data_IF_458940145009
#
_entry.id   IF_458940145009
#
_cell.length_a   1.000
_cell.length_b   1.000
_cell.length_c   1.000
_cell.angle_alpha   90.00
_cell.angle_beta   90.00
_cell.angle_gamma   90.00
#
_symmetry.space_group_name_H-M   'P 1'
#
loop_
_entity.id
_entity.type
_entity.pdbx_description
1 polymer ?
#
# COMPACT_ATOMS: atom_id res chain seq x y z
N UNK A 1 -16.18 14.54 22.03
CA UNK A 1 -17.26 15.57 22.11
C UNK A 1 -17.27 15.98 20.31
N UNK A 2 -18.13 15.75 19.88
CA UNK A 2 -18.56 15.52 18.26
C UNK A 2 -18.94 16.74 18.02
N UNK A 3 -17.91 18.05 16.82
CA UNK A 3 -17.93 18.98 16.50
C UNK A 3 -19.21 19.05 15.55
N UNK A 4 -19.88 17.85 15.25
CA UNK A 4 -21.26 17.74 14.53
C UNK A 4 -22.54 18.49 14.73
N UNK A 5 -22.71 18.62 16.11
CA UNK A 5 -24.10 19.16 15.86
C UNK A 5 -24.58 20.70 16.07
N UNK A 6 -23.14 21.38 15.96
CA UNK A 6 -23.50 22.71 15.95
C UNK A 6 -23.19 23.61 14.79
N UNK A 7 -22.81 22.50 13.38
CA UNK A 7 -21.91 22.90 11.87
C UNK A 7 -23.56 23.01 11.50
N UNK A 8 -23.77 24.19 11.17
CA UNK A 8 -24.70 24.46 9.89
C UNK A 8 -24.70 23.86 8.51
N UNK A 9 -25.24 23.23 7.95
CA UNK A 9 -25.03 22.50 6.68
C UNK A 9 -25.65 23.38 5.90
N UNK A 10 -25.03 23.84 4.45
CA UNK A 10 -23.75 22.78 4.42
C UNK A 10 -22.25 23.53 4.75
N UNK A 11 -21.65 22.79 4.93
CA UNK A 11 -20.20 23.25 5.74
C UNK A 11 -19.35 24.40 4.77
N UNK A 12 -18.96 25.48 5.38
CA UNK A 12 -17.81 25.91 4.44
C UNK A 12 -16.83 25.16 3.69
N UNK A 13 -16.25 25.40 2.52
CA UNK A 13 -15.88 24.27 1.87
C UNK A 13 -13.96 24.14 2.12
N UNK A 14 -14.03 25.01 2.91
CA UNK A 14 -12.31 24.61 3.71
C UNK A 14 -12.53 23.71 4.69
N UNK A 15 -14.12 24.40 5.59
CA UNK A 15 -14.14 23.19 6.52
C UNK A 15 -14.32 21.84 6.45
N UNK A 16 -15.03 21.73 5.29
CA UNK A 16 -15.60 20.42 4.63
C UNK A 16 -14.20 19.69 4.22
N UNK A 17 -12.94 20.56 3.79
CA UNK A 17 -11.67 19.99 3.43
C UNK A 17 -10.74 19.73 4.19
N UNK A 18 -11.03 20.11 5.72
CA UNK A 18 -10.08 20.16 6.87
C UNK A 18 -10.66 18.82 7.57
N UNK A 19 -12.38 18.93 7.60
CA UNK A 19 -12.60 17.57 8.43
C UNK A 19 -12.06 16.47 7.67
N UNK A 20 -12.28 16.54 6.23
CA UNK A 20 -11.94 15.25 5.65
C UNK A 20 -10.67 14.93 5.59
N UNK A 21 -9.51 15.67 5.82
CA UNK A 21 -8.24 15.20 6.12
C UNK A 21 -7.68 14.74 7.26
N UNK A 22 -8.41 15.52 8.17
CA UNK A 22 -8.56 15.19 9.70
C UNK A 22 -9.02 14.20 10.28
N UNK A 23 -10.17 13.82 9.53
CA UNK A 23 -11.38 12.85 9.88
C UNK A 23 -10.58 11.28 9.47
N UNK A 24 -9.87 10.92 8.57
CA UNK A 24 -9.29 10.23 7.90
C UNK A 24 -10.65 8.84 7.76
N UNK A 25 -11.78 9.33 7.51
CA UNK A 25 -12.74 8.01 7.82
C UNK A 25 -12.72 7.45 6.01
N UNK A 26 -12.69 6.37 6.05
CA UNK A 26 -12.69 5.29 4.65
C UNK A 26 -13.90 5.96 3.94
N UNK A 27 -15.11 5.83 4.69
CA UNK A 27 -16.13 6.08 4.21
C UNK A 27 -17.04 7.46 4.08
N UNK A 28 -17.77 8.03 2.92
CA UNK A 28 -18.84 9.38 3.07
C UNK A 28 -19.53 9.12 4.10
N UNK A 29 -20.42 7.26 4.71
CA UNK A 29 -21.21 6.96 5.73
C UNK A 29 -20.96 7.09 6.81
N UNK A 30 -19.16 7.10 7.25
CA UNK A 30 -18.71 7.17 8.55
C UNK A 30 -18.57 8.28 9.02
N UNK A 31 -18.99 9.51 8.10
CA UNK A 31 -18.54 10.92 8.51
C UNK A 31 -20.18 11.52 9.05
N UNK A 32 -19.81 12.29 10.22
CA UNK A 32 -21.47 13.27 10.81
C UNK A 32 -22.05 13.85 9.34
N UNK A 33 -21.27 14.05 8.59
CA UNK A 33 -22.14 14.95 7.28
C UNK A 33 -21.82 14.38 5.48
N UNK A 34 -22.99 13.35 5.62
CA UNK A 34 -23.04 12.97 4.24
C UNK A 34 -23.64 13.44 3.33
N UNK A 35 -24.49 14.73 3.90
CA UNK A 35 -25.12 15.38 2.84
C UNK A 35 -24.39 16.88 2.53
N UNK A 36 -23.48 17.02 2.95
CA UNK A 36 -22.37 17.92 2.32
C UNK A 36 -21.73 18.03 1.20
N UNK A 37 -22.46 18.77 0.08
CA UNK A 37 -21.60 18.85 -1.47
C UNK A 37 -20.47 18.57 -1.56
N UNK A 38 -19.27 19.45 -0.52
CA UNK A 38 -18.08 19.16 -0.89
C UNK A 38 -17.60 18.03 -0.29
N UNK A 39 -18.32 17.20 0.82
CA UNK A 39 -17.70 16.10 1.19
C UNK A 39 -18.19 14.96 0.04
N UNK A 40 -19.00 15.19 -0.27
CA UNK A 40 -19.59 14.41 -1.25
C UNK A 40 -18.74 14.50 -2.59
N UNK A 41 -17.99 15.68 -2.73
CA UNK A 41 -17.19 15.65 -4.19
C UNK A 41 -15.95 15.21 -3.77
N UNK A 42 -15.01 15.22 -2.41
CA UNK A 42 -14.20 14.99 -1.51
C UNK A 42 -14.08 13.16 -1.69
N UNK A 43 -15.26 12.48 -1.02
CA UNK A 43 -15.09 11.13 -1.45
C UNK A 43 -15.43 10.50 -2.36
N UNK A 44 -15.91 11.40 -3.58
CA UNK A 44 -16.67 11.08 -5.17
C UNK A 44 -14.82 11.02 -5.61
N UNK A 45 -14.40 11.82 -5.34
CA UNK A 45 -12.79 11.82 -5.98
C UNK A 45 -11.97 10.84 -5.42
N UNK A 46 -12.16 10.77 -4.03
CA UNK A 46 -11.22 9.88 -3.18
C UNK A 46 -11.44 8.35 -3.75
N UNK A 47 -12.42 8.12 -4.06
CA UNK A 47 -13.04 7.07 -4.42
C UNK A 47 -12.55 6.34 -5.62
N UNK A 48 -13.15 7.36 -6.73
CA UNK A 48 -12.19 7.45 -7.82
C UNK A 48 -10.87 7.22 -8.12
N UNK A 49 -10.11 7.55 -7.54
CA UNK A 49 -8.48 7.77 -7.33
C UNK A 49 -7.76 6.45 -6.58
N UNK A 50 -8.80 6.78 -5.84
CA UNK A 50 -8.20 5.01 -4.93
C UNK A 50 -9.46 4.23 -4.87
N UNK A 51 -9.84 3.75 -5.92
CA UNK A 51 -10.93 2.53 -6.31
C UNK A 51 -10.03 1.12 -6.59
N UNK A 52 -8.75 1.24 -6.99
CA UNK A 52 -7.69 0.22 -6.76
C UNK A 52 -7.03 -0.59 -5.56
N UNK A 53 -7.31 0.85 -5.00
CA UNK A 53 -6.29 0.59 -4.01
C UNK A 53 -7.44 0.30 -2.15
N UNK A 54 -8.52 1.42 -2.43
CA UNK A 54 -9.25 0.81 -1.29
C UNK A 54 -10.40 -0.99 -1.35
N UNK A 55 -10.71 -1.53 -2.80
CA UNK A 55 -10.95 -2.40 -2.76
C UNK A 55 -10.00 -3.77 -2.44
N UNK A 56 -8.95 -3.79 -2.70
CA UNK A 56 -7.97 -4.95 -2.06
C UNK A 56 -7.67 -4.85 -0.79
N UNK A 57 -7.65 -4.00 -0.21
CA UNK A 57 -7.87 -3.41 1.19
C UNK A 57 -9.07 -3.58 2.18
N UNK A 58 -10.21 -3.49 2.01
CA UNK A 58 -11.46 -3.90 2.40
C UNK A 58 -11.52 -5.04 2.17
N UNK A 59 -11.49 -5.85 1.24
CA UNK A 59 -11.54 -7.27 1.00
C UNK A 59 -10.27 -8.00 1.99
N UNK A 60 -8.81 -7.48 1.72
CA UNK A 60 -7.95 -8.27 2.85
C UNK A 60 -8.60 -7.83 4.40
N UNK A 61 -9.00 -6.83 4.80
CA UNK A 61 -9.39 -6.65 5.91
C UNK A 61 -10.69 -8.19 6.24
N UNK A 62 -11.75 -8.39 5.22
CA UNK A 62 -12.91 -9.57 5.53
C UNK A 62 -12.07 -10.59 5.81
N UNK A 63 -11.59 -10.90 4.51
CA UNK A 63 -10.50 -12.21 4.36
C UNK A 63 -9.96 -12.29 5.67
N UNK A 64 -9.41 -11.49 6.21
CA UNK A 64 -8.60 -11.88 7.87
C UNK A 64 -9.73 -12.39 8.82
N UNK A 65 -10.90 -11.14 8.68
CA UNK A 65 -11.80 -11.81 9.90
C UNK A 65 -12.08 -13.24 9.26
N UNK A 66 -12.47 -13.43 8.38
CA UNK A 66 -13.13 -14.71 7.91
C UNK A 66 -11.97 -16.04 8.49
N UNK A 67 -11.05 -15.75 8.39
CA UNK A 67 -9.71 -16.75 8.68
C UNK A 67 -9.37 -16.43 10.28
N UNK A 68 -10.05 -15.68 11.19
CA UNK A 68 -10.29 -15.87 12.35
C UNK A 68 -10.99 -16.66 13.13
N UNK A 69 -12.25 -16.52 12.17
CA UNK A 69 -13.60 -17.65 12.61
C UNK A 69 -13.34 -18.88 12.54
N UNK A 70 -12.84 -19.40 11.09
CA UNK A 70 -12.40 -20.65 10.70
C UNK A 70 -11.85 -21.29 11.53
N UNK A 71 -10.44 -20.38 12.15
CA UNK A 71 -9.24 -20.45 13.03
C UNK A 71 -9.98 -21.13 14.51
N UNK A 72 -10.17 -19.80 14.52
CA UNK A 72 -11.59 -20.24 16.16
C UNK A 72 -12.10 -21.64 16.51
N UNK A 73 -13.13 -21.62 15.41
CA UNK A 73 -14.49 -22.76 15.25
C UNK A 73 -13.53 -23.86 15.19
N UNK A 74 -12.55 -23.79 14.07
CA UNK A 74 -11.46 -25.63 14.27
C UNK A 74 -10.90 -25.13 15.54
N UNK A 75 -10.34 -24.67 16.19
CA UNK A 75 -9.69 -25.22 17.54
C UNK A 75 -11.34 -25.26 18.35
N UNK A 76 -11.67 -25.13 18.82
CA UNK A 76 -12.92 -25.16 19.49
C UNK A 76 -13.72 -26.71 18.96
N UNK A 77 -13.85 -27.46 17.72
CA UNK A 77 -13.65 -28.65 17.16
C UNK A 77 -13.10 -29.60 18.16
N UNK A 78 -11.69 -29.02 18.26
CA UNK A 78 -10.74 -30.31 18.46
C UNK A 78 -10.62 -29.62 20.07
N UNK A 79 -11.11 -28.78 20.81
CA UNK A 79 -11.76 -28.56 22.22
C UNK A 79 -12.83 -30.01 22.57
N UNK A 80 -13.70 -29.55 21.88
CA UNK A 80 -15.03 -30.59 21.70
C UNK A 80 -14.21 -31.89 21.74
N UNK A 81 -13.94 -31.71 20.58
CA UNK A 81 -13.29 -33.60 20.80
C UNK A 81 -12.65 -34.03 21.56
N UNK A 82 -11.71 -33.25 22.41
CA UNK A 82 -10.44 -33.77 23.05
C UNK A 82 -11.30 -33.74 24.39
N UNK A 83 -12.71 -32.97 24.54
CA UNK A 83 -13.15 -33.37 26.28
C UNK A 83 -14.06 -34.16 25.52
N UNK A 84 -14.18 -35.15 24.92
CA UNK A 84 -15.47 -36.12 24.59
C UNK A 84 -14.49 -37.51 24.24
N UNK A 85 -15.06 -38.66 25.52
CA UNK A 85 -14.54 -39.90 25.64
C UNK A 85 -14.04 -40.52 24.58
N UNK A 86 -14.98 -40.38 23.29
CA UNK A 86 -15.07 -40.94 21.94
C UNK A 86 -14.23 -40.53 21.07
N UNK A 87 -13.50 -39.67 21.27
CA UNK A 87 -12.46 -38.87 20.09
C UNK A 87 -11.26 -40.39 19.79
N UNK A 88 -11.33 -40.33 18.57
CA UNK A 88 -9.68 -40.79 18.23
C UNK A 88 -8.54 -39.37 18.02
N UNK A 89 -7.51 -39.85 18.67
CA UNK A 89 -6.32 -38.98 18.74
C UNK A 89 -6.45 -38.28 17.35
N UNK A 90 -6.25 -39.13 16.60
CA UNK A 90 -6.11 -38.50 14.81
C UNK A 90 -7.14 -37.89 14.22
N UNK A 91 -8.28 -37.69 14.89
CA UNK A 91 -9.16 -36.44 14.63
C UNK A 91 -9.12 -35.14 14.85
N UNK A 92 -8.48 -35.30 16.68
CA UNK A 92 -8.01 -34.20 17.05
C UNK A 92 -6.78 -33.38 16.15
N UNK A 93 -5.62 -34.07 16.23
CA UNK A 93 -4.79 -34.04 15.28
C UNK A 93 -4.81 -33.65 13.83
N UNK A 94 -6.06 -34.25 13.21
CA UNK A 94 -5.98 -33.65 11.78
C UNK A 94 -6.87 -32.51 11.71
N UNK A 95 -7.63 -32.23 12.58
CA UNK A 95 -8.56 -30.97 12.74
C UNK A 95 -7.13 -29.81 13.05
N UNK A 96 -6.28 -29.99 13.81
CA UNK A 96 -5.27 -28.99 14.11
C UNK A 96 -4.36 -28.33 12.87
N UNK A 97 -3.99 -30.27 12.38
CA UNK A 97 -3.41 -29.74 10.53
C UNK A 97 -3.71 -29.33 9.60
N UNK A 98 -5.23 -28.85 9.67
CA UNK A 98 -5.93 -28.62 8.50
C UNK A 98 -5.83 -26.98 8.91
N UNK A 99 -5.80 -26.69 10.60
CA UNK A 99 -5.64 -25.19 10.78
C UNK A 99 -4.43 -24.69 10.62
N UNK A 100 -3.44 -25.39 10.94
CA UNK A 100 -1.98 -24.72 10.33
C UNK A 100 -2.05 -24.60 8.88
N UNK A 101 -2.51 -25.70 8.30
CA UNK A 101 -2.36 -25.33 6.51
C UNK A 101 -3.41 -24.49 6.18
N UNK A 102 -4.39 -24.09 7.06
CA UNK A 102 -5.36 -22.97 6.29
C UNK A 102 -4.69 -21.64 6.52
N UNK A 103 -3.80 -21.15 8.37
CA UNK A 103 -2.61 -20.17 8.54
C UNK A 103 -1.47 -20.06 7.58
N UNK A 104 -0.87 -20.99 7.20
CA UNK A 104 0.03 -21.37 6.35
C UNK A 104 -0.27 -20.72 4.66
N UNK A 105 -1.59 -21.38 4.31
CA UNK A 105 -1.99 -20.61 2.89
C UNK A 105 -2.62 -18.73 2.96
N UNK A 106 -3.08 -18.91 3.97
CA UNK A 106 -3.67 -17.03 4.44
C UNK A 106 -2.26 -16.42 4.55
N UNK A 107 -1.39 -16.84 5.32
CA UNK A 107 0.22 -16.46 5.61
C UNK A 107 1.21 -15.91 3.97
N UNK A 108 0.35 -16.96 3.06
CA UNK A 108 1.39 -16.97 1.85
C UNK A 108 0.59 -16.20 0.79
N UNK A 109 -0.57 -15.98 0.69
CA UNK A 109 -1.32 -15.05 0.24
C UNK A 109 -1.22 -13.52 1.13
N UNK A 110 -0.89 -13.24 1.77
CA UNK A 110 -0.98 -11.73 2.39
C UNK A 110 0.89 -11.49 2.19
N UNK A 111 1.87 -12.23 2.29
CA UNK A 111 3.04 -12.19 1.77
C UNK A 111 3.32 -12.25 0.22
N UNK A 112 2.56 -12.21 -0.88
CA UNK A 112 2.72 -12.32 -2.23
C UNK A 112 1.61 -10.77 -2.47
N UNK A 113 0.98 -10.46 -1.25
CA UNK A 113 0.41 -8.92 -1.59
C UNK A 113 0.92 -7.88 -0.95
N UNK A 114 2.02 -7.91 0.08
CA UNK A 114 2.46 -7.42 1.27
C UNK A 114 3.73 -6.77 0.17
N UNK A 115 3.83 -6.40 -1.04
CA UNK A 115 4.68 -5.43 -1.25
C UNK A 115 4.88 -3.92 -0.68
N UNK A 116 5.81 -3.70 0.02
CA UNK A 116 6.56 -3.07 1.48
C UNK A 116 5.08 -1.76 1.53
N UNK A 117 4.48 -2.18 2.23
CA UNK A 117 3.77 -0.89 3.03
C UNK A 117 5.17 -0.31 3.19
N UNK A 118 4.85 1.38 2.94
CA UNK A 118 5.98 2.55 3.24
C UNK A 118 5.29 2.98 4.40
N UNK A 119 6.21 3.02 5.37
CA UNK A 119 5.96 3.63 6.76
C UNK A 119 5.56 5.24 6.59
N UNK A 120 4.48 5.85 7.23
CA UNK A 120 4.23 7.18 7.56
C UNK A 120 5.33 7.71 7.35
N UNK A 121 5.47 9.26 6.60
CA UNK A 121 6.79 9.80 6.67
C UNK A 121 6.81 10.81 7.77
N UNK A 122 7.84 10.41 8.77
CA UNK A 122 8.00 10.59 10.03
C UNK A 122 8.50 12.80 9.91
N UNK A 123 7.82 13.33 10.30
CA UNK A 123 7.66 15.40 10.38
C UNK A 123 9.49 15.35 10.00
N UNK A 124 9.74 16.00 8.90
CA UNK A 124 10.62 17.33 8.66
C UNK A 124 11.69 17.79 9.88
N UNK A 125 12.57 17.49 10.68
CA UNK A 125 12.72 18.32 11.55
C UNK A 125 13.03 19.39 10.86
N UNK A 126 12.54 21.25 11.46
CA UNK A 126 13.03 21.80 10.75
C UNK A 126 15.02 22.45 11.74
N UNK A 127 15.00 22.60 10.25
CA UNK A 127 16.95 23.08 10.69
C UNK A 127 16.58 24.69 9.48
N UNK A 128 16.57 24.98 10.61
CA UNK A 128 16.40 26.84 9.18
C UNK A 128 18.19 27.35 9.09
N UNK A 129 17.68 27.30 7.28
CA UNK A 129 18.93 28.10 7.06
C UNK A 129 18.80 28.65 5.90
N UNK A 130 18.30 30.31 5.88
CA UNK A 130 18.36 31.27 4.83
C UNK A 130 19.48 31.27 4.18
N UNK A 131 19.32 30.93 3.06
CA UNK A 131 20.37 31.68 1.71
C UNK A 131 19.70 32.12 1.01
N UNK A 132 19.44 33.01 -0.30
CA UNK A 132 19.05 33.88 -1.44
C UNK A 132 19.66 33.42 -2.29
N UNK A 133 19.19 33.29 -3.48
CA UNK A 133 19.76 32.69 -4.94
C UNK A 133 18.67 32.03 -5.75
N UNK A 134 18.83 32.55 -7.20
CA UNK A 134 17.24 32.03 -8.07
C UNK A 134 17.31 30.60 -8.76
N UNK A 135 16.32 30.16 -8.82
CA UNK A 135 16.13 29.04 -9.04
C UNK A 135 16.45 28.73 -10.80
N UNK A 136 17.73 27.90 -10.77
CA UNK A 136 17.87 27.95 -12.06
C UNK A 136 17.05 26.36 -12.75
N UNK A 137 16.83 26.97 -13.72
CA UNK A 137 15.89 25.44 -14.41
C UNK A 137 16.36 24.44 -14.43
N UNK A 138 15.67 23.19 -13.81
CA UNK A 138 16.28 21.93 -13.14
C UNK A 138 15.42 21.25 -15.06
N UNK A 139 16.06 20.79 -15.70
CA UNK A 139 15.19 20.26 -17.13
C UNK A 139 14.72 19.10 -16.40
N UNK A 140 13.10 19.43 -17.16
CA UNK A 140 12.26 18.07 -16.82
C UNK A 140 12.39 17.13 -17.38
N UNK A 141 13.62 16.27 -16.96
CA UNK A 141 13.89 14.90 -17.40
C UNK A 141 12.33 13.71 -17.24
N UNK A 142 12.05 13.41 -18.32
CA UNK A 142 11.00 12.91 -18.77
C UNK A 142 10.78 11.62 -17.92
N UNK A 143 9.66 10.75 -16.65
CA UNK A 143 10.16 9.76 -16.06
C UNK A 143 10.32 8.51 -17.05
N UNK A 144 9.66 8.74 -18.01
CA UNK A 144 9.75 7.93 -18.93
C UNK A 144 10.89 7.17 -20.34
N UNK A 145 12.25 8.79 -20.12
CA UNK A 145 13.31 8.32 -20.62
C UNK A 145 14.31 7.38 -19.45
N UNK A 146 13.77 7.72 -18.08
CA UNK A 146 14.62 6.45 -17.16
C UNK A 146 14.58 5.36 -17.66
N UNK A 147 13.06 5.10 -17.79
CA UNK A 147 12.70 3.38 -17.92
C UNK A 147 13.17 2.84 -19.87
N UNK A 148 13.07 3.74 -20.83
CA UNK A 148 13.52 3.24 -21.78
C UNK A 148 14.87 3.19 -21.70
N UNK A 149 15.45 4.27 -20.96
CA UNK A 149 17.48 3.68 -21.06
C UNK A 149 17.58 2.54 -20.10
N UNK A 150 16.59 2.08 -19.25
CA UNK A 150 17.02 0.70 -18.44
C UNK A 150 16.58 -0.30 -18.83
N UNK A 151 15.36 -0.01 -20.16
CA UNK A 151 14.82 -0.92 -20.98
C UNK A 151 15.72 -1.45 -22.16
N UNK A 152 16.44 -0.22 -22.83
CA UNK A 152 17.19 -0.62 -23.97
C UNK A 152 18.79 -1.43 -23.45
N UNK A 153 19.35 -0.82 -22.16
CA UNK A 153 20.30 -1.57 -21.33
C UNK A 153 20.33 -2.86 -20.82
N UNK A 154 18.86 -3.77 -20.68
CA UNK A 154 18.64 -4.61 -20.58
C UNK A 154 18.23 -5.70 -21.63
N UNK A 155 17.82 -5.26 -22.44
CA UNK A 155 17.72 -5.69 -24.04
C UNK A 155 18.90 -6.06 -24.69
N UNK A 156 19.74 -5.18 -24.79
CA UNK A 156 21.28 -5.54 -25.31
C UNK A 156 22.50 -6.12 -24.15
N UNK A 157 21.47 -6.18 -22.84
CA UNK A 157 22.87 -7.46 -22.26
C UNK A 157 22.79 -8.95 -22.61
N UNK A 158 23.61 -9.53 -22.73
CA UNK A 158 23.09 -10.92 -22.98
C UNK A 158 22.75 -11.33 -22.04
N UNK A 159 21.72 -12.54 -22.58
CA UNK A 159 20.38 -13.26 -21.97
C UNK A 159 20.49 -14.08 -20.54
N UNK A 160 21.86 -14.78 -20.88
CA UNK A 160 22.43 -15.59 -19.85
C UNK A 160 23.12 -14.80 -18.44
N UNK A 161 23.21 -13.42 -18.73
CA UNK A 161 23.76 -12.37 -17.02
C UNK A 161 23.55 -12.32 -16.04
N UNK A 162 23.47 -11.95 -14.94
CA UNK A 162 22.65 -11.07 -14.10
C UNK A 162 22.73 -9.75 -14.23
N UNK A 163 21.89 -9.13 -14.33
CA UNK A 163 21.39 -7.96 -14.80
C UNK A 163 22.27 -6.69 -13.66
N UNK A 164 23.66 -5.94 -14.45
CA UNK A 164 24.40 -5.44 -13.89
C UNK A 164 23.81 -3.73 -13.29
N UNK A 165 22.81 -4.03 -12.52
CA UNK A 165 22.23 -2.61 -11.93
C UNK A 165 23.07 -1.48 -11.42
N UNK A 166 24.33 -1.48 -10.64
CA UNK A 166 24.78 -0.76 -10.27
C UNK A 166 25.68 0.08 -11.74
N UNK A 167 26.09 -0.86 -12.67
CA UNK A 167 26.55 -0.25 -14.24
C UNK A 167 25.39 0.60 -14.67
N UNK A 168 24.35 0.21 -14.98
CA UNK A 168 22.90 0.82 -15.66
C UNK A 168 22.82 1.85 -14.73
N UNK A 169 22.86 2.31 -13.75
CA UNK A 169 22.78 2.86 -12.79
C UNK A 169 24.05 4.35 -12.70
N UNK A 170 25.52 3.96 -13.05
CA UNK A 170 25.98 4.73 -13.46
C UNK A 170 26.50 5.38 -14.09
N UNK A 171 25.62 4.53 -15.58
CA UNK A 171 25.62 5.12 -16.37
C UNK A 171 24.83 5.93 -16.88
N UNK A 172 23.65 5.66 -16.32
CA UNK A 172 22.16 6.83 -16.40
C UNK A 172 22.77 7.82 -15.49
N UNK A 173 23.53 7.68 -14.34
CA UNK A 173 23.91 9.19 -14.02
C UNK A 173 24.64 10.23 -14.78
N UNK A 174 25.83 9.53 -15.58
CA UNK A 174 26.77 10.36 -16.06
C UNK A 174 25.38 10.71 -17.67
N UNK A 175 24.49 10.44 -17.94
CA UNK A 175 23.66 10.87 -18.76
C UNK A 175 22.41 11.97 -18.24
N UNK A 176 22.84 11.95 -16.96
CA UNK A 176 21.66 12.96 -16.04
C UNK A 176 20.27 12.39 -15.85
N UNK A 177 20.26 10.92 -16.15
CA UNK A 177 18.95 10.41 -16.25
C UNK A 177 18.95 9.81 -14.87
N UNK A 178 17.92 9.64 -13.47
CA UNK A 178 17.75 8.82 -12.32
C UNK A 178 18.69 9.81 -11.96
N UNK A 179 18.33 11.64 -11.55
CA UNK A 179 18.64 12.58 -10.82
C UNK A 179 17.80 12.16 -9.27
N UNK A 180 16.82 11.79 -9.47
CA UNK A 180 15.98 11.52 -8.14
C UNK A 180 16.10 10.49 -7.41
N UNK A 181 17.09 9.34 -8.34
CA UNK A 181 17.47 8.21 -7.41
C UNK A 181 18.50 8.57 -6.12
N UNK A 182 18.86 8.20 -4.83
CA UNK A 182 20.39 8.03 -4.12
C UNK A 182 21.28 6.88 -4.68
N UNK A 183 20.67 5.83 -4.90
CA UNK A 183 21.37 4.22 -5.29
C UNK A 183 20.60 3.72 -5.95
N UNK A 184 21.53 2.96 -7.17
CA UNK A 184 21.04 1.90 -7.98
C UNK A 184 20.00 0.94 -7.07
N UNK A 185 19.86 0.73 -6.22
CA UNK A 185 19.27 -0.10 -4.80
C UNK A 185 17.52 0.41 -5.12
N UNK A 186 17.22 1.72 -4.70
CA UNK A 186 16.47 2.56 -4.83
C UNK A 186 15.99 2.64 -6.54
N UNK A 187 16.71 2.95 -7.55
CA UNK A 187 16.40 2.81 -8.78
C UNK A 187 15.69 1.86 -9.35
N UNK A 188 16.65 0.16 -9.17
CA UNK A 188 15.67 -1.35 -9.30
C UNK A 188 14.82 -1.18 -8.94
N UNK A 189 14.23 -0.57 -7.57
CA UNK A 189 13.14 -1.29 -6.66
C UNK A 189 12.34 -0.33 -7.64
N UNK A 190 12.17 0.80 -8.15
CA UNK A 190 11.60 1.82 -9.00
C UNK A 190 11.24 0.97 -10.31
N UNK A 191 12.35 1.12 -10.66
CA UNK A 191 11.76 -0.15 -12.34
C UNK A 191 11.42 -1.10 -12.12
N UNK A 192 11.02 -2.06 -11.51
CA UNK A 192 10.20 -3.09 -11.06
C UNK A 192 9.13 -2.61 -10.97
N UNK A 193 8.73 -1.57 -9.97
CA UNK A 193 7.30 -1.13 -9.98
C UNK A 193 6.52 -0.14 -10.99
N UNK A 194 7.59 0.48 -12.05
CA UNK A 194 7.23 0.13 -13.41
C UNK A 194 6.87 0.03 -14.58
N UNK A 195 7.99 -1.61 -14.42
CA UNK A 195 7.32 -3.02 -15.35
C UNK A 195 6.25 -3.34 -14.58
N UNK A 196 5.70 -3.44 -13.81
CA UNK A 196 4.84 -4.20 -13.16
C UNK A 196 3.01 -3.37 -13.21
N UNK A 197 3.53 -2.19 -13.97
CA UNK A 197 2.68 -0.81 -14.14
C UNK A 197 1.91 -1.34 -15.81
N UNK A 198 3.21 -1.78 -16.69
CA UNK A 198 3.09 -1.57 -17.53
C UNK A 198 2.65 -3.41 -18.94
N UNK A 199 2.86 -4.33 -17.67
CA UNK A 199 2.65 -5.69 -17.92
C UNK A 199 1.03 -5.89 -17.89
#
# INVERSE_FOLDING_TARGET
MTLANDLKQPLDPFVSLSVFLTGQHTSLSATDFPSDPTMQLLYGVAARLFHDQITPQEDAGKDLVSLCDDASASIQRALDLLGSDSSSSSQVTDSLHATIQLLGSYKAKYHQSAGPISSSPSPPSSSSSSSSAPPAKVPRINVNDNWAFVTDFIENSAPDQPIPWQRIYDDGKKKQLFSTYSNWKTMKAAYYRWMKRRA
#
